data_IF_218330315038
#
_entry.id   IF_218330315038
#
_cell.length_a   1.000
_cell.length_b   1.000
_cell.length_c   1.000
_cell.angle_alpha   90.00
_cell.angle_beta   90.00
_cell.angle_gamma   90.00
#
_symmetry.space_group_name_H-M   'P 1'
#
loop_
_entity.id
_entity.type
_entity.pdbx_description
1 polymer ?
#
# COMPACT_ATOMS: atom_id res chain seq x y z
N UNK A 1 8.95 29.20 -51.23
CA UNK A 1 9.30 28.31 -50.30
C UNK A 1 9.97 26.69 -50.90
N UNK A 2 10.79 26.41 -51.44
CA UNK A 2 11.02 25.38 -51.67
C UNK A 2 10.25 23.89 -51.51
N UNK A 3 9.79 23.28 -52.04
CA UNK A 3 9.03 21.91 -51.67
C UNK A 3 9.93 21.11 -50.38
N UNK A 4 10.96 21.02 -50.44
CA UNK A 4 12.56 20.25 -49.85
C UNK A 4 12.12 20.98 -48.08
N UNK A 5 11.53 22.70 -48.27
CA UNK A 5 11.52 23.34 -46.39
C UNK A 5 10.27 23.12 -46.18
N UNK A 6 9.59 22.82 -46.70
CA UNK A 6 7.81 22.24 -46.60
C UNK A 6 8.08 20.92 -45.92
N UNK A 7 8.74 19.68 -46.60
CA UNK A 7 8.38 18.64 -46.52
C UNK A 7 9.40 18.59 -45.13
N UNK A 8 10.97 19.20 -44.81
CA UNK A 8 11.17 19.80 -43.71
C UNK A 8 10.48 19.95 -42.39
N UNK A 9 9.82 21.18 -42.19
CA UNK A 9 9.49 21.47 -41.82
C UNK A 9 7.95 20.28 -41.06
N UNK A 10 7.53 19.49 -42.10
CA UNK A 10 6.05 18.30 -41.47
C UNK A 10 7.14 17.30 -40.70
N UNK A 11 8.50 16.78 -41.31
CA UNK A 11 8.92 15.94 -40.55
C UNK A 11 9.20 16.09 -39.15
N UNK A 12 9.66 17.51 -38.65
CA UNK A 12 10.15 18.40 -37.32
C UNK A 12 9.18 18.09 -36.74
N UNK A 13 7.69 18.78 -37.49
CA UNK A 13 6.91 18.40 -36.44
C UNK A 13 6.41 16.81 -36.10
N UNK A 14 6.10 15.61 -37.04
CA UNK A 14 5.82 14.58 -36.46
C UNK A 14 7.04 14.38 -35.56
N UNK A 15 8.26 14.15 -35.69
CA UNK A 15 9.54 13.87 -34.92
C UNK A 15 9.08 14.32 -33.26
N UNK A 16 8.83 15.34 -33.05
CA UNK A 16 8.46 16.55 -32.01
C UNK A 16 7.12 15.78 -31.28
N UNK A 17 5.83 15.39 -32.05
CA UNK A 17 4.53 14.64 -31.76
C UNK A 17 5.18 13.60 -31.25
N UNK A 18 6.03 12.91 -31.76
CA UNK A 18 6.77 11.75 -31.46
C UNK A 18 7.23 11.43 -30.07
N UNK A 19 8.20 12.68 -29.83
CA UNK A 19 9.23 12.62 -29.00
C UNK A 19 8.28 13.28 -27.11
N UNK A 20 7.07 14.20 -27.94
CA UNK A 20 6.23 14.49 -26.56
C UNK A 20 5.12 13.03 -26.22
N UNK A 21 4.49 12.46 -27.21
CA UNK A 21 4.13 10.97 -26.98
C UNK A 21 4.80 10.10 -25.95
N UNK A 22 6.15 9.40 -26.28
CA UNK A 22 6.70 9.09 -25.33
C UNK A 22 6.82 9.84 -23.76
N UNK A 23 7.35 10.96 -24.02
CA UNK A 23 7.70 11.58 -22.57
C UNK A 23 6.37 11.68 -21.84
N UNK A 24 4.95 11.81 -22.43
CA UNK A 24 3.90 11.87 -22.01
C UNK A 24 3.60 10.51 -21.45
N UNK A 25 3.77 9.34 -21.92
CA UNK A 25 3.60 8.02 -21.67
C UNK A 25 4.38 7.35 -20.88
N UNK A 26 5.78 7.55 -20.51
CA UNK A 26 6.94 7.42 -19.76
C UNK A 26 6.61 8.06 -18.42
N UNK A 27 6.03 9.78 -18.55
CA UNK A 27 5.88 10.19 -17.42
C UNK A 27 4.60 9.62 -16.49
N UNK A 28 4.15 9.37 -17.66
CA UNK A 28 2.45 8.49 -17.00
C UNK A 28 2.66 7.59 -16.22
N UNK A 29 3.39 6.59 -16.76
CA UNK A 29 3.78 5.34 -16.09
C UNK A 29 4.91 5.66 -14.72
N UNK A 30 5.24 6.30 -14.81
CA UNK A 30 6.16 6.75 -13.36
C UNK A 30 5.39 7.48 -12.51
N UNK A 31 4.37 8.26 -12.84
CA UNK A 31 2.83 9.03 -11.94
C UNK A 31 2.10 8.03 -11.65
N UNK A 32 1.71 6.73 -12.65
CA UNK A 32 0.54 6.01 -12.49
C UNK A 32 0.22 5.00 -11.16
N UNK A 33 1.52 4.16 -10.83
CA UNK A 33 1.03 2.98 -9.96
C UNK A 33 2.26 3.06 -8.63
N UNK A 34 2.05 3.69 -7.69
CA UNK A 34 1.19 3.51 -6.57
C UNK A 34 0.27 2.86 -6.05
N UNK A 35 -0.01 1.48 -6.72
CA UNK A 35 -1.42 1.22 -5.89
C UNK A 35 -1.61 1.20 -4.66
N UNK A 36 -2.69 1.63 -4.24
CA UNK A 36 -3.28 1.91 -2.83
C UNK A 36 -4.12 0.97 -2.67
N UNK A 37 -4.76 0.81 -1.05
CA UNK A 37 -5.41 0.29 -1.21
C UNK A 37 -5.19 0.07 0.31
N UNK A 38 -6.63 1.56 0.49
CA UNK A 38 -7.34 0.99 2.17
C UNK A 38 -7.74 0.44 2.98
N UNK A 39 -7.53 -0.24 4.14
CA UNK A 39 -8.20 -1.06 5.24
C UNK A 39 -8.76 -0.10 6.63
N UNK A 40 -10.21 -0.14 7.24
CA UNK A 40 -10.21 0.23 8.44
C UNK A 40 -10.49 -0.92 9.14
N UNK A 41 -10.01 -1.02 10.41
CA UNK A 41 -10.45 -2.29 10.82
C UNK A 41 -10.28 -1.55 12.58
N UNK A 42 -11.32 -2.08 13.16
CA UNK A 42 -12.14 -1.88 13.98
C UNK A 42 -12.17 -3.07 14.62
N UNK A 43 -11.18 -3.35 16.00
CA UNK A 43 -10.64 -4.31 16.83
C UNK A 43 -11.46 -4.21 18.02
N UNK A 44 -12.03 -4.72 18.96
CA UNK A 44 -12.58 -5.28 20.16
C UNK A 44 -12.19 -6.21 20.56
N UNK A 45 -11.28 -6.09 21.76
CA UNK A 45 -10.86 -7.56 22.77
C UNK A 45 -11.45 -6.92 24.32
N UNK A 46 -11.47 -7.83 25.18
CA UNK A 46 -10.72 -8.06 26.72
C UNK A 46 -10.29 -6.64 27.39
N UNK A 47 -8.69 -6.19 26.24
CA UNK A 47 -8.22 -5.55 26.42
C UNK A 47 -8.39 -3.72 26.13
N UNK A 48 -9.47 -3.62 25.28
CA UNK A 48 -9.71 -2.46 24.72
C UNK A 48 -10.63 -2.11 23.23
N UNK A 49 -10.45 -1.18 23.11
CA UNK A 49 -10.89 -0.93 21.40
C UNK A 49 -9.66 -0.19 20.61
N UNK A 50 -9.56 -0.77 19.48
CA UNK A 50 -8.57 -0.16 18.45
C UNK A 50 -9.53 0.22 16.97
N UNK A 51 -9.32 1.77 16.74
CA UNK A 51 -9.80 2.04 15.33
C UNK A 51 -8.87 2.09 14.58
N UNK A 52 -8.10 1.61 13.49
CA UNK A 52 -6.96 1.69 12.77
C UNK A 52 -7.38 1.44 11.11
N UNK A 53 -6.81 2.18 10.88
CA UNK A 53 -6.20 2.88 9.00
C UNK A 53 -4.82 2.16 8.70
N UNK A 54 -5.56 1.42 7.69
CA UNK A 54 -4.08 0.66 7.50
C UNK A 54 -3.75 0.78 5.79
N UNK A 55 -3.18 2.12 5.27
CA UNK A 55 -3.31 2.51 4.04
C UNK A 55 -1.62 1.49 3.00
N UNK A 56 -2.13 0.43 2.22
CA UNK A 56 -1.11 -0.09 1.60
C UNK A 56 -0.56 0.30 0.54
N UNK A 57 0.60 1.34 0.24
CA UNK A 57 1.61 1.49 -0.39
C UNK A 57 2.16 0.66 -1.36
N UNK A 58 2.16 0.20 -2.69
CA UNK A 58 2.96 -1.32 -3.54
C UNK A 58 3.28 -0.60 -4.82
N UNK A 59 4.60 -1.01 -5.16
CA UNK A 59 5.40 -1.36 -6.47
C UNK A 59 5.21 -2.95 -6.65
N UNK A 60 4.55 -3.01 -8.31
CA UNK A 60 4.82 -4.10 -8.36
C UNK A 60 5.52 -4.91 -8.94
N UNK A 61 6.25 -4.07 -9.40
CA UNK A 61 7.73 -4.61 -10.32
C UNK A 61 8.82 -4.67 -9.32
N UNK A 62 8.54 -4.23 -8.23
CA UNK A 62 9.73 -4.10 -7.32
C UNK A 62 9.29 -5.33 -5.89
N UNK A 63 8.41 -5.69 -6.52
CA UNK A 63 7.76 -6.70 -4.68
C UNK A 63 8.07 -6.03 -3.84
N UNK A 64 8.14 -4.67 -3.58
CA UNK A 64 7.85 -3.80 -2.73
C UNK A 64 6.79 -2.81 -2.04
N UNK A 65 6.40 -2.56 -0.64
CA UNK A 65 5.73 -1.56 -0.32
C UNK A 65 5.84 -1.10 0.82
N UNK A 66 4.71 -0.19 0.88
CA UNK A 66 4.67 -0.30 2.53
C UNK A 66 3.17 0.29 3.14
N UNK A 67 3.19 -0.16 4.45
CA UNK A 67 1.90 -0.29 4.75
C UNK A 67 1.89 0.82 5.89
N UNK A 68 0.81 1.94 5.54
CA UNK A 68 0.99 3.15 6.53
C UNK A 68 -0.24 2.94 7.65
N UNK A 69 0.29 2.30 8.78
CA UNK A 69 -0.76 1.98 9.95
C UNK A 69 -1.13 3.10 10.92
N UNK A 70 -2.10 3.79 10.54
CA UNK A 70 -2.58 4.96 12.03
C UNK A 70 -3.63 4.88 12.90
N UNK A 71 -4.19 5.61 13.42
CA UNK A 71 -5.00 5.08 14.67
C UNK A 71 -5.10 5.08 15.70
N UNK A 72 -5.83 4.61 16.27
CA UNK A 72 -6.42 4.82 18.42
C UNK A 72 -6.70 3.71 19.03
N UNK A 73 -5.99 3.68 20.11
CA UNK A 73 -5.99 2.37 20.70
C UNK A 73 -6.83 3.17 22.36
N UNK A 74 -7.97 2.35 22.91
CA UNK A 74 -8.80 2.80 24.11
C UNK A 74 -8.65 1.58 24.75
N UNK A 75 -7.32 1.54 25.92
CA UNK A 75 -8.13 0.41 27.11
C UNK A 75 -8.94 0.84 27.97
N UNK A 76 -9.98 0.34 28.01
CA UNK A 76 -11.45 0.80 28.91
C UNK A 76 -11.71 1.91 29.32
N UNK A 77 -11.49 2.39 30.36
CA UNK A 77 -11.67 4.04 30.57
C UNK A 77 -11.06 4.83 30.45
N UNK A 78 -9.52 4.52 29.92
CA UNK A 78 -8.47 5.35 29.54
C UNK A 78 -8.63 6.22 28.80
N UNK A 79 -7.72 7.44 28.77
CA UNK A 79 -7.69 7.97 27.23
C UNK A 79 -7.32 6.99 25.77
N UNK A 80 -7.48 8.23 24.60
CA UNK A 80 -7.12 6.91 23.47
C UNK A 80 -5.69 7.56 23.67
N UNK A 81 -4.69 6.81 23.39
CA UNK A 81 -3.28 6.61 22.80
C UNK A 81 -3.45 6.98 21.13
N UNK A 82 -2.52 7.37 20.23
CA UNK A 82 -2.72 7.19 18.99
C UNK A 82 -1.30 6.40 18.77
N UNK A 83 -1.82 5.46 17.65
CA UNK A 83 -0.43 4.86 16.68
C UNK A 83 -0.10 5.56 15.41
N UNK A 84 0.68 5.37 14.86
CA UNK A 84 1.19 5.54 13.81
C UNK A 84 2.97 4.86 13.27
N UNK A 85 2.66 3.99 12.63
CA UNK A 85 3.70 3.30 12.29
C UNK A 85 3.67 3.40 10.42
N UNK A 86 5.08 3.20 10.17
CA UNK A 86 5.08 2.94 8.52
C UNK A 86 5.96 1.39 8.64
N UNK A 87 5.14 0.23 8.05
CA UNK A 87 5.82 -1.01 7.70
C UNK A 87 6.29 -1.32 6.84
N UNK A 88 7.17 -0.90 6.30
CA UNK A 88 8.49 -1.47 4.90
C UNK A 88 8.17 -3.21 4.54
N UNK A 89 7.67 -3.73 3.49
CA UNK A 89 7.63 -5.31 3.27
C UNK A 89 7.79 -5.93 1.68
N UNK A 90 8.46 -6.35 1.81
CA UNK A 90 8.09 -7.40 0.25
C UNK A 90 7.36 -8.84 0.15
N UNK A 91 6.80 -8.76 -0.60
CA UNK A 91 6.36 -9.94 -0.80
C UNK A 91 6.76 -11.23 -2.11
N UNK A 92 6.38 -12.35 -1.87
CA UNK A 92 6.01 -13.35 -2.64
C UNK A 92 4.53 -13.47 -2.63
N UNK A 93 4.62 -14.13 -4.40
CA UNK A 93 3.22 -14.91 -4.79
C UNK A 93 3.23 -16.66 -5.07
N UNK A 94 2.20 -16.94 -4.75
CA UNK A 94 2.44 -18.47 -4.85
C UNK A 94 1.02 -18.76 -4.51
N UNK A 95 0.55 -18.98 -6.15
CA UNK A 95 -1.08 -18.63 -7.03
C UNK A 95 -1.76 -17.73 -6.39
N UNK A 96 -2.87 -18.54 -5.64
CA UNK A 96 -3.68 -17.09 -4.71
C UNK A 96 -3.36 -16.42 -3.96
N UNK A 97 -2.14 -16.75 -3.06
CA UNK A 97 -1.41 -16.15 -2.08
C UNK A 97 -0.64 -15.43 -1.85
N UNK A 98 -0.87 -14.39 -1.72
CA UNK A 98 0.67 -13.32 -1.03
C UNK A 98 1.06 -13.75 0.25
N UNK A 99 2.42 -13.80 0.65
CA UNK A 99 3.16 -13.71 1.60
C UNK A 99 4.03 -12.96 1.67
N UNK A 100 3.76 -11.48 2.60
CA UNK A 100 4.43 -10.45 3.08
C UNK A 100 5.04 -10.32 3.81
N UNK A 101 6.20 -9.54 3.93
CA UNK A 101 7.21 -9.82 4.70
C UNK A 101 7.80 -8.72 5.54
N UNK A 102 7.58 -8.29 6.49
CA UNK A 102 8.20 -6.77 6.83
C UNK A 102 9.38 -6.52 7.46
N UNK A 103 9.99 -5.81 6.76
CA UNK A 103 11.73 -5.64 6.44
C UNK A 103 11.90 -4.55 7.65
N UNK A 104 11.05 -3.75 7.90
CA UNK A 104 11.39 -2.35 8.94
C UNK A 104 10.17 -2.04 9.29
N UNK A 105 10.22 -1.34 10.06
CA UNK A 105 9.15 -0.88 11.63
C UNK A 105 9.61 0.43 11.48
N UNK A 106 9.11 1.84 10.86
CA UNK A 106 9.06 2.98 11.36
C UNK A 106 8.18 3.42 12.01
N UNK A 107 8.67 3.89 13.54
CA UNK A 107 7.99 4.47 14.35
C UNK A 107 7.96 5.60 14.59
N UNK A 108 6.61 6.68 14.97
CA UNK A 108 6.79 8.01 14.49
C UNK A 108 7.04 8.49 16.25
N UNK A 109 7.89 8.44 17.06
CA UNK A 109 7.54 8.66 18.59
C UNK A 109 7.06 9.73 19.37
N UNK A 110 6.87 10.84 18.38
CA UNK A 110 5.89 11.99 18.68
C UNK A 110 4.38 11.58 18.94
N UNK A 111 4.34 10.61 17.93
CA UNK A 111 3.04 10.80 17.62
C UNK A 111 2.42 9.38 18.19
N UNK A 112 2.45 7.91 18.00
CA UNK A 112 2.78 6.56 18.24
C UNK A 112 3.17 6.42 19.92
N UNK A 113 2.14 6.38 20.91
CA UNK A 113 2.16 6.51 22.05
C UNK A 113 1.77 4.21 22.51
N UNK A 114 1.77 3.98 21.96
CA UNK A 114 1.43 2.39 22.15
C UNK A 114 2.63 1.72 21.81
N UNK A 115 3.06 1.15 23.24
CA UNK A 115 4.30 -0.20 23.55
C UNK A 115 4.18 -1.12 22.05
N UNK A 116 4.64 -1.70 22.10
CA UNK A 116 4.66 -3.10 20.56
C UNK A 116 4.22 -4.21 21.73
N UNK A 117 4.34 -4.65 22.74
CA UNK A 117 3.88 -5.53 23.11
C UNK A 117 2.53 -5.50 23.61
N UNK A 118 1.75 -4.19 23.62
CA UNK A 118 0.55 -4.07 23.34
C UNK A 118 -0.36 -4.36 22.05
N UNK A 119 0.74 -3.64 21.64
CA UNK A 119 -0.05 -3.74 19.75
C UNK A 119 -0.17 -5.43 19.59
N UNK A 120 0.74 -6.14 20.13
CA UNK A 120 1.23 -7.33 19.40
C UNK A 120 0.36 -8.45 20.07
N UNK A 121 -0.95 -7.84 20.91
CA UNK A 121 -1.82 -8.43 21.52
C UNK A 121 -3.12 -8.55 20.56
N UNK A 122 -3.06 -7.44 19.90
CA UNK A 122 -4.08 -6.86 18.54
C UNK A 122 -4.08 -6.79 17.29
N UNK A 123 -3.07 -6.90 16.80
CA UNK A 123 -2.36 -6.97 15.32
C UNK A 123 -1.60 -8.39 15.36
N UNK A 124 -1.47 -8.91 14.18
CA UNK A 124 -0.20 -9.49 13.68
C UNK A 124 0.60 -9.11 13.81
N UNK A 125 1.99 -9.92 14.76
CA UNK A 125 3.42 -9.76 14.35
C UNK A 125 3.88 -8.94 12.93
N UNK A 126 3.55 -8.88 11.75
CA UNK A 126 4.14 -8.45 10.76
C UNK A 126 3.70 -7.10 10.55
N UNK A 127 3.03 -6.19 11.94
CA UNK A 127 2.39 -4.89 11.65
C UNK A 127 3.45 -4.14 12.74
N UNK A 128 4.15 -5.34 13.84
CA UNK A 128 4.49 -4.74 15.15
C UNK A 128 6.04 -5.02 15.06
N UNK A 129 6.41 -6.11 14.25
CA UNK A 129 7.89 -6.26 14.31
C UNK A 129 8.25 -6.69 12.92
N UNK A 130 9.71 -6.23 12.27
CA UNK A 130 10.72 -6.50 11.64
C UNK A 130 10.74 -8.23 11.72
N UNK A 131 10.70 -8.83 10.12
CA UNK A 131 11.47 -10.02 9.95
C UNK A 131 9.91 -11.05 10.19
N UNK A 132 8.80 -10.62 10.69
CA UNK A 132 7.44 -11.59 10.51
C UNK A 132 6.83 -11.52 9.41
N UNK A 133 6.21 -12.52 9.02
CA UNK A 133 5.30 -12.65 8.08
C UNK A 133 3.94 -12.30 8.18
N UNK A 134 2.96 -12.70 6.85
CA UNK A 134 1.55 -12.56 7.18
C UNK A 134 0.93 -12.91 5.99
N UNK A 135 0.24 -13.90 5.56
CA UNK A 135 -0.25 -14.47 4.18
C UNK A 135 -1.75 -13.96 3.78
N UNK A 136 -2.03 -13.38 2.99
CA UNK A 136 -3.36 -13.13 2.42
C UNK A 136 -3.99 -14.05 1.10
N UNK A 137 -4.51 -14.10 1.34
CA UNK A 137 -5.99 -14.81 -0.44
C UNK A 137 -5.97 -14.02 -1.18
N UNK A 138 -5.83 -13.65 -2.37
CA UNK A 138 -6.54 -12.54 -2.99
C UNK A 138 -7.43 -13.13 -3.90
N UNK A 139 -8.52 -12.60 -3.18
CA UNK A 139 -10.41 -12.75 -4.25
C UNK A 139 -10.32 -11.42 -4.89
N UNK A 140 -10.56 -11.91 -6.43
CA UNK A 140 -10.91 -10.49 -7.48
C UNK A 140 -12.54 -10.74 -7.14
N UNK A 141 -12.71 -9.07 -7.17
CA UNK A 141 -14.18 -8.67 -7.27
C UNK A 141 -14.44 -7.49 -8.30
N UNK A 142 -15.21 -8.42 -9.22
CA UNK A 142 -14.88 -8.14 -10.46
C UNK A 142 -14.11 -7.51 -11.02
N UNK A 143 -14.21 -6.40 -12.24
CA UNK A 143 -13.22 -6.16 -13.27
C UNK A 143 -11.75 -5.22 -12.60
N UNK A 144 -12.21 -4.90 -11.40
CA UNK A 144 -11.16 -3.55 -10.46
C UNK A 144 -11.16 -3.55 -9.44
N UNK A 145 -11.69 -4.87 -8.45
CA UNK A 145 -11.43 -4.74 -7.20
C UNK A 145 -10.73 -6.09 -6.73
N UNK A 146 -9.68 -5.99 -6.04
CA UNK A 146 -9.51 -7.34 -5.18
C UNK A 146 -9.33 -7.07 -3.79
N UNK A 147 -9.85 -8.07 -3.14
CA UNK A 147 -10.43 -8.16 -1.64
C UNK A 147 -9.11 -9.84 -1.22
N UNK A 148 -8.98 -8.88 -0.07
CA UNK A 148 -7.31 -9.72 0.67
C UNK A 148 -8.22 -10.06 2.19
N UNK A 149 -8.38 -11.84 1.91
CA UNK A 149 -8.34 -12.21 2.93
C UNK A 149 -7.77 -13.00 3.81
N UNK A 150 -7.76 -13.15 5.03
CA UNK A 150 -6.81 -14.35 5.97
C UNK A 150 -7.73 -14.81 6.55
N UNK A 151 -7.66 -16.15 5.99
CA UNK A 151 -8.17 -17.41 6.30
C UNK A 151 -9.46 -16.92 5.17
N UNK A 152 -10.91 -16.72 6.23
CA UNK A 152 -12.06 -16.65 5.35
C UNK A 152 -12.74 -15.53 5.88
N UNK A 153 -12.02 -14.51 6.36
CA UNK A 153 -12.59 -12.88 6.68
C UNK A 153 -11.95 -11.83 5.73
N UNK A 154 -12.69 -11.63 4.86
CA UNK A 154 -11.91 -10.32 4.02
C UNK A 154 -11.46 -8.93 5.20
N UNK A 155 -10.55 -9.06 4.88
CA UNK A 155 -9.77 -8.37 5.64
C UNK A 155 -9.84 -6.48 4.92
N UNK A 156 -9.37 -6.56 3.90
CA UNK A 156 -9.73 -5.40 3.19
C UNK A 156 -10.09 -5.32 1.46
N UNK A 157 -10.01 -4.25 1.10
CA UNK A 157 -11.06 -4.09 -0.19
C UNK A 157 -10.04 -3.52 -0.96
N UNK A 158 -9.53 -3.51 -2.14
CA UNK A 158 -8.23 -2.37 -3.04
C UNK A 158 -9.26 -2.17 -4.47
N UNK A 159 -9.69 -1.12 -4.56
CA UNK A 159 -10.57 -1.02 -5.74
C UNK A 159 -8.90 -0.21 -6.74
N UNK A 160 -8.99 -0.84 -7.89
CA UNK A 160 -8.17 0.12 -8.53
C UNK A 160 -8.99 1.88 -9.57
#
# INVERSE_FOLDING_TARGET
>A
MTRYKKALILILCFISGFVLFITYHYSKQQIAYNEKCTANWVIFNDQGQANLTLDFMYNKNKKTGIVALSGTWKQNTKAYKAIRRDIEYTWTENYNTLHLTSNKINKFDIIDQVEDNKLALLLPDFYVFSGKMISYNIQTQGNRGFLFNISNRAIMYCAR
#
